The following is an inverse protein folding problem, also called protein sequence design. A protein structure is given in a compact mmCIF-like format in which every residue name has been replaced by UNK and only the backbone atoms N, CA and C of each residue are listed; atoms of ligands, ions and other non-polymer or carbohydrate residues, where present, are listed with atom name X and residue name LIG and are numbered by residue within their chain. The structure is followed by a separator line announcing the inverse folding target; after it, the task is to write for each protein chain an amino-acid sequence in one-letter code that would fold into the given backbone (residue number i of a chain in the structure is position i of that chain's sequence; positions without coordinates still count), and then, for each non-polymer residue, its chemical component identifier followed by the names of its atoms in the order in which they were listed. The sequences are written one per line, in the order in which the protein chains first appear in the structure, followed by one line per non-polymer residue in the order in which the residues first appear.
data_IF_486994969154
#
_entry.id   IF_486994969154
#
_cell.length_a   1.000
_cell.length_b   1.000
_cell.length_c   1.000
_cell.angle_alpha   90.00
_cell.angle_beta   90.00
_cell.angle_gamma   90.00
#
_symmetry.space_group_name_H-M   'P 1'
#
loop_
_entity.id
_entity.type
_entity.pdbx_description
1 polymer ?
#
# COMPACT_ATOMS: atom_id res chain seq x y z
N UNK A 1 13.08 5.66 27.55
CA UNK A 1 12.12 4.96 27.72
C UNK A 1 11.37 4.41 26.29
N UNK A 2 12.20 3.05 26.31
CA UNK A 2 12.05 2.60 24.61
C UNK A 2 10.99 1.64 24.63
N UNK A 3 9.54 2.12 23.91
CA UNK A 3 9.09 1.16 23.89
C UNK A 3 8.48 -0.23 23.07
N UNK A 4 9.46 -0.45 22.56
CA UNK A 4 10.30 -1.39 21.97
C UNK A 4 10.80 -2.89 22.25
N UNK A 5 10.60 -3.14 24.07
CA UNK A 5 11.53 -3.81 24.13
C UNK A 5 10.79 -4.79 24.76
N UNK A 6 9.45 -4.28 25.53
CA UNK A 6 8.35 -4.94 26.39
C UNK A 6 7.62 -6.26 25.35
N UNK A 7 7.77 -6.19 24.49
CA UNK A 7 6.95 -6.98 23.86
C UNK A 7 7.63 -7.63 22.38
N UNK A 8 8.22 -9.15 23.14
CA UNK A 8 8.82 -10.09 22.32
C UNK A 8 7.95 -10.89 21.52
N UNK A 9 7.37 -10.01 21.14
CA UNK A 9 6.31 -10.26 19.42
C UNK A 9 7.16 -9.84 18.33
N UNK A 10 6.86 -11.12 17.37
CA UNK A 10 7.87 -10.19 15.78
C UNK A 10 6.32 -9.83 15.88
N UNK A 11 7.09 -8.22 15.24
CA UNK A 11 6.46 -6.74 15.24
C UNK A 11 5.50 -7.25 13.57
N UNK A 12 5.67 -8.61 12.81
CA UNK A 12 5.38 -9.02 11.48
C UNK A 12 4.19 -10.00 11.21
N UNK A 13 3.16 -9.96 12.78
CA UNK A 13 2.11 -10.57 13.07
C UNK A 13 1.02 -10.15 13.60
N UNK A 14 0.63 -8.43 13.87
CA UNK A 14 -0.17 -8.68 14.40
C UNK A 14 -1.46 -7.91 13.77
N UNK A 15 -1.63 -8.06 11.85
CA UNK A 15 -2.74 -7.76 11.19
C UNK A 15 -2.47 -8.44 9.87
N UNK A 16 -2.45 -10.07 9.92
CA UNK A 16 -2.58 -10.53 8.93
C UNK A 16 -3.58 -11.61 9.24
N UNK A 17 -5.08 -11.03 9.46
CA UNK A 17 -5.42 -11.73 9.21
C UNK A 17 -5.82 -12.86 7.49
N UNK A 18 -5.39 -14.20 7.95
CA UNK A 18 -4.80 -14.87 6.93
C UNK A 18 -5.99 -15.07 6.28
N UNK A 19 -6.08 -14.34 4.83
CA UNK A 19 -6.64 -14.18 3.80
C UNK A 19 -7.57 -12.73 3.06
N UNK A 20 -6.72 -11.76 3.80
CA UNK A 20 -7.22 -10.46 3.12
C UNK A 20 -6.50 -9.75 2.07
N UNK A 21 -6.81 -9.34 1.02
CA UNK A 21 -5.51 -9.01 0.18
C UNK A 21 -5.39 -7.04 0.63
N UNK A 22 -4.25 -6.86 1.72
CA UNK A 22 -3.41 -5.37 1.57
C UNK A 22 -4.16 -4.39 0.44
N UNK A 23 -4.31 -3.28 0.98
CA UNK A 23 -4.67 -2.31 -0.31
C UNK A 23 -3.06 -1.36 0.02
N UNK A 24 -3.13 -0.54 -1.20
CA UNK A 24 -1.57 0.09 -1.33
C UNK A 24 -1.21 0.89 0.34
N UNK A 25 -1.84 1.68 1.09
CA UNK A 25 -1.79 2.43 2.35
C UNK A 25 -1.34 0.94 3.25
N UNK A 26 -2.53 -0.04 3.37
CA UNK A 26 -2.03 -0.93 4.20
C UNK A 26 0.21 -1.88 3.71
N UNK A 27 0.40 -1.85 2.81
CA UNK A 27 1.66 -2.42 2.02
C UNK A 27 2.51 -1.19 2.52
N UNK A 28 2.17 -0.14 2.17
CA UNK A 28 3.19 1.22 2.69
C UNK A 28 3.25 1.15 4.26
N UNK A 29 2.86 1.32 4.86
CA UNK A 29 2.57 1.38 6.07
C UNK A 29 3.42 -0.04 6.95
N UNK A 30 3.16 -1.18 6.45
CA UNK A 30 3.73 -2.50 6.71
C UNK A 30 5.43 -2.29 6.57
N UNK A 31 5.66 -1.64 5.13
CA UNK A 31 6.70 -1.30 4.52
C UNK A 31 7.71 -0.41 5.35
N UNK A 32 7.18 0.62 6.77
CA UNK A 32 7.10 1.72 7.37
C UNK A 32 7.70 2.85 6.95
N UNK A 33 6.70 3.12 5.25
CA UNK A 33 7.89 3.96 4.25
C UNK A 33 6.08 5.26 4.70
N UNK A 34 6.87 6.70 4.24
CA UNK A 34 5.66 7.72 4.53
C UNK A 34 5.54 8.14 2.77
N UNK A 35 4.19 8.25 2.21
CA UNK A 35 3.47 8.74 0.88
C UNK A 35 4.77 9.48 -0.09
N UNK A 36 5.21 10.65 1.21
CA UNK A 36 6.52 11.16 0.27
C UNK A 36 7.91 10.66 0.33
N UNK A 37 8.25 9.77 1.11
CA UNK A 37 9.03 8.85 0.79
C UNK A 37 9.33 8.07 -0.35
N UNK A 38 8.28 7.05 -0.07
CA UNK A 38 7.72 6.11 -1.34
C UNK A 38 7.74 7.08 -2.73
N UNK A 39 6.88 8.05 -2.99
CA UNK A 39 6.19 8.85 -4.20
C UNK A 39 8.11 9.19 -4.35
N UNK A 40 9.09 9.59 -3.95
CA UNK A 40 10.34 9.98 -4.46
C UNK A 40 11.33 8.57 -4.79
N UNK A 41 11.00 8.02 -4.39
CA UNK A 41 11.43 6.45 -4.59
C UNK A 41 11.63 5.80 -5.94
N UNK A 42 9.45 6.01 -6.08
CA UNK A 42 9.37 5.80 -7.14
C UNK A 42 9.36 6.35 -8.40
N UNK A 43 9.54 7.76 -8.19
CA UNK A 43 9.88 8.82 -9.13
C UNK A 43 8.59 9.11 -9.59
N UNK A 44 7.63 9.75 -8.90
CA UNK A 44 6.45 10.02 -9.42
C UNK A 44 5.18 11.10 -8.10
N UNK A 45 4.99 12.14 -8.54
CA UNK A 45 5.00 12.98 -7.78
C UNK A 45 3.69 12.66 -7.16
N UNK A 46 3.87 13.05 -5.50
CA UNK A 46 3.20 12.68 -4.26
C UNK A 46 1.71 12.54 -4.23
N UNK A 47 1.03 13.81 -5.18
CA UNK A 47 -0.75 13.91 -5.45
C UNK A 47 -0.99 12.45 -6.17
N UNK A 48 -0.28 11.86 -7.35
CA UNK A 48 0.03 11.05 -8.29
C UNK A 48 -0.20 9.82 -7.20
N UNK A 49 0.80 9.56 -6.01
CA UNK A 49 0.68 8.66 -5.48
C UNK A 49 -0.36 8.27 -4.40
N UNK A 50 -0.90 9.60 -3.59
CA UNK A 50 -2.01 9.55 -2.64
C UNK A 50 -3.34 8.98 -3.76
N UNK A 51 -3.44 9.54 -4.75
CA UNK A 51 -4.69 9.23 -5.77
C UNK A 51 -4.20 7.41 -6.01
N UNK A 52 -3.59 6.66 -6.29
CA UNK A 52 -3.45 5.44 -6.15
C UNK A 52 -4.16 4.23 -4.61
N UNK A 53 -3.60 5.51 -3.77
CA UNK A 53 -3.91 4.45 -2.36
C UNK A 53 -5.21 5.44 -2.17
N UNK A 54 -6.34 5.86 -2.50
CA UNK A 54 -7.37 6.49 -2.85
C UNK A 54 -7.96 5.53 -4.05
N UNK A 55 -7.60 4.99 -4.37
CA UNK A 55 -8.16 4.26 -5.09
C UNK A 55 -8.99 5.20 -6.95
N UNK A 56 -8.06 6.42 -6.82
CA UNK A 56 -8.17 7.12 -7.87
C UNK A 56 -7.37 7.33 -9.08
N UNK A 57 -7.75 5.99 -10.15
CA UNK A 57 -6.68 5.66 -10.91
C UNK A 57 -7.81 5.17 -12.01
N UNK A 58 -7.16 4.89 -13.75
CA UNK A 58 -7.93 4.82 -14.81
C UNK A 58 -7.25 2.98 -15.33
N UNK A 59 -6.04 3.24 -15.15
CA UNK A 59 -5.02 1.97 -15.41
C UNK A 59 -4.16 2.15 -14.54
N UNK A 60 -3.57 0.73 -14.30
CA UNK A 60 -2.40 0.22 -13.63
C UNK A 60 -1.48 1.20 -14.13
N UNK A 61 -0.61 1.65 -13.09
CA UNK A 61 1.07 2.65 -13.80
C UNK A 61 1.72 1.55 -14.88
N UNK A 62 2.59 1.99 -15.10
CA UNK A 62 3.67 1.26 -15.98
C UNK A 62 4.35 0.17 -15.04
N UNK A 63 4.87 -0.75 -15.84
CA UNK A 63 5.39 -1.71 -15.31
C UNK A 63 6.63 -1.61 -14.63
N UNK A 64 7.84 -0.80 -14.73
CA UNK A 64 8.56 -0.39 -14.37
C UNK A 64 8.19 0.67 -12.82
N UNK A 65 7.10 1.21 -12.71
CA UNK A 65 6.84 1.92 -11.70
C UNK A 65 6.21 0.76 -10.33
N UNK A 66 5.69 -0.27 -11.22
CA UNK A 66 4.93 -1.26 -10.18
C UNK A 66 6.03 -2.02 -10.13
N UNK A 67 7.45 -2.14 -10.61
CA UNK A 67 8.15 -2.50 -10.25
C UNK A 67 9.16 -2.13 -8.79
N UNK A 68 9.12 -0.63 -9.04
CA UNK A 68 9.89 -0.35 -7.83
C UNK A 68 9.05 -0.16 -6.98
N UNK A 69 8.18 -0.13 -6.72
CA UNK A 69 6.93 0.09 -5.99
C UNK A 69 7.04 -1.53 -5.32
N UNK A 70 7.13 -2.77 -5.86
CA UNK A 70 7.61 -4.24 -5.25
C UNK A 70 9.39 -4.38 -4.78
N UNK A 71 10.13 -3.25 -5.09
CA UNK A 71 11.14 -3.45 -4.40
C UNK A 71 11.03 -2.47 -3.08
N UNK A 72 10.43 -1.54 -3.32
CA UNK A 72 10.31 -0.23 -2.24
C UNK A 72 9.31 -0.75 -0.89
N UNK A 73 8.60 -2.02 -1.12
CA UNK A 73 7.75 -2.86 -0.10
C UNK A 73 8.42 -3.88 0.45
N UNK A 74 9.40 -4.35 -0.54
CA UNK A 74 9.53 -5.41 -0.59
C UNK A 74 8.53 -6.83 -0.89
N UNK A 75 7.97 -7.03 -2.05
CA UNK A 75 7.53 -7.84 -2.27
C UNK A 75 7.18 -8.40 -3.59
N UNK A 76 6.16 -9.11 -3.54
CA UNK A 76 6.25 -9.35 -5.65
C UNK A 76 5.15 -8.16 -6.36
N UNK A 77 5.86 -8.37 -7.76
CA UNK A 77 4.91 -7.00 -8.27
C UNK A 77 3.14 -7.67 -8.20
N UNK A 78 2.94 -9.01 -8.58
CA UNK A 78 1.35 -9.41 -8.39
C UNK A 78 1.22 -8.98 -6.76
N UNK A 79 1.57 -8.93 -5.95
CA UNK A 79 0.83 -8.50 -4.24
C UNK A 79 0.96 -6.86 -4.50
N UNK A 80 1.19 -6.20 -5.30
CA UNK A 80 1.44 -4.51 -5.70
C UNK A 80 0.12 -4.37 -6.50
N UNK A 81 0.20 -5.38 -7.50
CA UNK A 81 -1.29 -5.25 -8.90
C UNK A 81 -2.64 -5.41 -7.41
N UNK A 82 -2.59 -6.83 -6.92
CA UNK A 82 -3.35 -6.80 -6.09
C UNK A 82 -3.74 -5.59 -4.81
N UNK A 83 -2.76 -5.29 -4.43
CA UNK A 83 -2.84 -3.80 -3.51
C UNK A 83 -4.00 -3.02 -4.53
N UNK A 84 -3.42 -2.46 -5.57
CA UNK A 84 -4.16 -1.48 -6.40
C UNK A 84 -5.67 -2.16 -6.74
N UNK A 85 -5.98 -2.65 -7.14
CA UNK A 85 -7.33 -3.63 -6.75
C UNK A 85 -7.84 -3.30 -5.73
N UNK A 86 -7.10 -3.74 -4.84
CA UNK A 86 -7.75 -3.66 -3.82
C UNK A 86 -8.15 -2.25 -3.15
N UNK A 87 -7.39 -1.41 -3.53
CA UNK A 87 -7.60 0.33 -3.31
C UNK A 87 -9.12 0.78 -3.99
N UNK A 88 -8.48 0.26 -5.12
CA UNK A 88 -10.14 0.77 -6.37
C UNK A 88 -11.59 0.49 -5.98
N UNK A 89 -11.29 -1.27 -5.36
CA UNK A 89 -12.53 -2.09 -4.27
C UNK A 89 -13.10 -1.15 -3.17
N UNK A 90 -12.49 -0.59 -2.68
CA UNK A 90 -12.66 0.07 -1.50
C UNK A 90 -13.20 1.26 -1.43
N UNK A 91 -12.65 2.14 -2.90
CA UNK A 91 -13.17 3.36 -3.07
C UNK A 91 -14.46 3.15 -3.57
N UNK A 92 -14.99 1.81 -4.11
CA UNK A 92 -16.27 1.98 -4.52
C UNK A 92 -17.12 1.85 -3.79
N UNK A 93 -16.43 0.50 -2.70
CA UNK A 93 -17.74 0.09 -1.48
C UNK A 93 -18.07 1.50 -0.53
N UNK A 94 -16.65 2.05 -0.40
CA UNK A 94 -17.19 3.71 0.40
C UNK A 94 -17.98 4.62 -0.12
N UNK A 95 -18.23 4.25 -1.54
CA UNK A 95 -18.81 5.30 -2.44
C UNK A 95 -20.42 4.95 -2.28
N UNK A 96 -20.45 3.89 -2.57
CA UNK A 96 -22.11 3.14 -2.58
C UNK A 96 -22.99 3.03 -0.81
N UNK A 97 -21.86 3.40 0.21
CA UNK A 97 -22.96 3.31 1.10
C UNK A 97 -23.09 4.92 1.61
N UNK A 98 -22.88 6.12 0.88
CA UNK A 98 -23.74 7.10 0.75
C UNK A 98 -24.77 7.53 -0.13
N UNK A 99 -25.47 6.46 -0.49
CA UNK A 99 -26.59 6.52 -1.50
C UNK A 99 -27.96 6.62 -0.80
#
# INVERSE_FOLDING_TARGET
MRLAKALDIPTLRLIQIDGEVPDLRALRLQAGLSAQKLAMAVKVAVPTYYAWEQGRWARLPAPESLEALARAYGVAVDAVVAAFRESQRQRQWGGDTSA
#
